data_IF_879889975321
#
_entry.id   IF_879889975321
#
_cell.length_a   1.000
_cell.length_b   1.000
_cell.length_c   1.000
_cell.angle_alpha   90.00
_cell.angle_beta   90.00
_cell.angle_gamma   90.00
#
_symmetry.space_group_name_H-M   'P 1'
#
loop_
_entity.id
_entity.type
_entity.pdbx_description
1 polymer ?
#
# COMPACT_ATOMS: atom_id res chain seq x y z
N UNK A 1 6.68 -17.11 -5.05
CA UNK A 1 6.18 -17.17 -6.31
C UNK A 1 7.35 -17.38 -7.35
N UNK A 2 7.83 -18.11 -8.32
CA UNK A 2 8.68 -18.01 -9.31
C UNK A 2 8.64 -16.67 -10.01
N UNK A 3 7.05 -16.25 -10.29
CA UNK A 3 7.20 -14.97 -11.30
C UNK A 3 7.23 -13.71 -10.82
N UNK A 4 7.92 -13.26 -9.33
CA UNK A 4 8.56 -12.46 -8.59
C UNK A 4 9.93 -12.31 -8.64
N UNK A 5 10.49 -13.23 -8.81
CA UNK A 5 11.91 -13.68 -8.78
C UNK A 5 12.81 -12.81 -9.52
N UNK A 6 13.97 -12.04 -9.33
CA UNK A 6 14.59 -11.21 -9.54
C UNK A 6 13.88 -10.15 -10.33
N UNK A 7 12.65 -9.60 -9.91
CA UNK A 7 12.01 -8.47 -10.16
C UNK A 7 11.48 -7.31 -9.21
N UNK A 8 11.58 -6.31 -9.28
CA UNK A 8 11.19 -5.32 -8.24
C UNK A 8 9.59 -5.54 -8.41
N UNK A 9 9.41 -6.25 -6.93
CA UNK A 9 7.46 -5.69 -6.69
C UNK A 9 7.16 -4.72 -5.84
N UNK A 10 6.30 -4.20 -6.47
CA UNK A 10 5.16 -3.22 -6.01
C UNK A 10 3.83 -3.91 -5.78
N UNK A 11 3.62 -3.04 -4.46
CA UNK A 11 2.53 -4.17 -3.80
C UNK A 11 1.24 -2.49 -3.61
N UNK A 12 0.38 -2.82 -4.72
CA UNK A 12 -0.83 -1.79 -4.86
C UNK A 12 -2.00 -2.40 -3.87
N UNK A 13 -1.71 -1.93 -2.79
CA UNK A 13 -2.90 -2.43 -1.65
C UNK A 13 -3.93 -1.13 -0.78
N UNK A 14 -4.77 -0.62 -2.02
CA UNK A 14 -5.56 0.25 -1.41
C UNK A 14 -6.87 0.29 -0.67
N UNK A 15 -7.03 1.22 0.55
CA UNK A 15 -8.51 0.79 1.29
C UNK A 15 -9.69 1.13 0.09
N UNK A 16 -10.70 0.22 0.27
CA UNK A 16 -12.10 -0.12 -0.48
C UNK A 16 -12.40 1.58 -0.04
N UNK A 17 -13.55 1.78 -1.01
CA UNK A 17 -15.05 2.64 -1.25
C UNK A 17 -16.31 2.18 -1.08
N UNK A 18 -17.32 3.35 -0.24
CA UNK A 18 -18.65 2.77 -0.01
C UNK A 18 -18.42 2.53 1.21
N UNK A 19 -19.57 2.45 1.76
CA UNK A 19 -20.58 2.23 3.16
C UNK A 19 -20.43 0.91 3.50
N UNK A 20 -19.72 0.22 3.75
CA UNK A 20 -19.43 -1.19 4.74
C UNK A 20 -19.54 -2.15 3.40
N UNK A 21 -19.77 -3.56 4.23
CA UNK A 21 -19.69 -4.63 3.51
C UNK A 21 -20.64 -4.55 2.55
N UNK A 22 -21.76 -4.09 2.00
CA UNK A 22 -22.84 -3.81 1.01
C UNK A 22 -22.05 -3.09 -0.33
N UNK A 23 -21.40 -2.02 0.41
CA UNK A 23 -21.34 -1.37 -1.13
C UNK A 23 -19.52 -0.78 -1.25
N UNK A 24 -19.08 -1.65 -0.92
CA UNK A 24 -17.18 -1.67 -0.86
C UNK A 24 -17.31 -2.02 -2.35
N UNK A 25 -16.42 -1.32 -2.34
CA UNK A 25 -16.08 -1.51 -4.15
C UNK A 25 -14.42 -0.51 -4.46
N UNK A 26 -13.42 -0.93 -5.33
CA UNK A 26 -12.39 -0.33 -5.77
C UNK A 26 -12.69 0.35 -7.26
N UNK A 27 -12.48 1.51 -7.52
CA UNK A 27 -12.83 2.04 -8.61
C UNK A 27 -11.37 2.20 -9.69
N UNK A 28 -11.09 0.87 -10.26
CA UNK A 28 -10.32 0.32 -11.21
C UNK A 28 -9.97 1.18 -12.13
N UNK A 29 -11.35 2.01 -12.71
CA UNK A 29 -10.95 2.72 -13.99
C UNK A 29 -10.10 4.14 -13.53
N UNK A 30 -9.94 4.22 -12.15
CA UNK A 30 -8.40 5.29 -11.88
C UNK A 30 -7.13 4.95 -11.89
N UNK A 31 -7.09 3.53 -12.61
CA UNK A 31 -5.70 3.08 -13.18
C UNK A 31 -5.35 2.94 -15.14
N UNK A 32 -4.79 3.43 -15.16
CA UNK A 32 -4.09 2.65 -16.33
C UNK A 32 -3.59 1.95 -16.62
N UNK A 33 -3.89 0.24 -17.20
CA UNK A 33 -3.36 -0.38 -16.83
C UNK A 33 -2.41 -0.98 -17.68
N UNK A 34 -2.33 -0.15 -19.23
CA UNK A 34 -1.59 -0.26 -20.19
C UNK A 34 -0.14 0.50 -19.83
N UNK A 35 -0.34 1.88 -19.80
CA UNK A 35 0.66 2.67 -19.04
C UNK A 35 1.27 2.00 -17.84
N UNK A 36 0.63 1.38 -17.22
CA UNK A 36 1.57 0.76 -15.48
C UNK A 36 1.88 -0.62 -16.33
N UNK A 37 1.47 -1.33 -17.13
CA UNK A 37 2.05 -2.38 -17.89
C UNK A 37 3.87 -1.98 -18.33
N UNK A 38 3.70 -1.32 -19.43
CA UNK A 38 4.61 -0.04 -20.16
C UNK A 38 5.87 0.07 -18.81
N UNK A 39 5.61 0.53 -17.91
CA UNK A 39 6.03 1.01 -17.05
C UNK A 39 7.35 -0.63 -16.12
N UNK A 40 6.10 -1.45 -15.79
CA UNK A 40 6.82 -2.55 -15.80
C UNK A 40 7.62 -3.15 -16.43
N UNK A 41 7.30 -3.45 -17.62
CA UNK A 41 8.21 -3.86 -18.84
C UNK A 41 9.22 -3.29 -18.73
N UNK A 42 9.28 -2.34 -18.53
CA UNK A 42 10.77 -1.09 -18.96
C UNK A 42 11.61 -1.27 -17.49
N UNK A 43 11.26 -1.77 -16.19
CA UNK A 43 11.56 -1.21 -14.89
C UNK A 43 11.82 -3.13 -14.50
N UNK A 44 11.60 -4.00 -15.18
CA UNK A 44 10.96 -5.17 -14.81
C UNK A 44 11.04 -5.34 -13.41
N UNK A 45 9.28 -4.80 -13.15
CA UNK A 45 8.92 -5.19 -12.02
C UNK A 45 7.46 -5.98 -12.32
N UNK A 46 6.94 -6.29 -11.50
CA UNK A 46 5.64 -6.84 -11.10
C UNK A 46 4.99 -6.06 -10.39
N UNK A 47 3.32 -5.94 -10.38
CA UNK A 47 2.24 -5.25 -9.58
C UNK A 47 1.51 -6.62 -8.82
N UNK A 48 1.71 -6.76 -7.47
CA UNK A 48 0.82 -7.62 -6.44
C UNK A 48 -0.24 -6.43 -6.33
N UNK A 49 -1.17 -7.05 -6.69
CA UNK A 49 -2.32 -6.10 -6.16
C UNK A 49 -3.62 -7.00 -5.06
N UNK A 50 -3.20 -6.06 -4.00
CA UNK A 50 -3.93 -6.95 -2.49
C UNK A 50 -5.60 -5.92 -2.05
N UNK A 51 -6.69 -6.29 -2.63
CA UNK A 51 -7.96 -5.51 -2.51
C UNK A 51 -7.94 -5.91 -0.98
N UNK A 52 -8.97 -5.44 -0.26
CA UNK A 52 -9.56 -5.33 0.68
C UNK A 52 -10.58 -6.72 0.53
N UNK A 53 -11.09 -7.60 1.44
CA UNK A 53 -11.86 -8.66 1.40
C UNK A 53 -13.08 -8.35 1.43
N UNK A 54 -13.49 -7.26 1.45
CA UNK A 54 -14.75 -6.15 1.28
C UNK A 54 -15.18 -5.92 0.07
N UNK A 55 -14.01 -5.48 -0.69
CA UNK A 55 -14.41 -5.01 -2.21
C UNK A 55 -15.02 -6.15 -3.27
N UNK A 56 -16.05 -6.02 -3.82
CA UNK A 56 -16.94 -6.73 -4.52
C UNK A 56 -16.64 -6.87 -5.95
N UNK A 57 -16.24 -6.06 -6.76
CA UNK A 57 -16.39 -5.59 -7.73
C UNK A 57 -14.41 -6.50 -8.04
N UNK A 58 -14.20 -7.63 -9.14
CA UNK A 58 -12.97 -7.73 -9.46
C UNK A 58 -12.39 -7.21 -10.05
N UNK A 59 -10.63 -7.63 -9.94
CA UNK A 59 -9.55 -6.92 -10.88
C UNK A 59 -9.70 -7.79 -12.06
N UNK A 60 -10.33 -7.02 -13.39
CA UNK A 60 -10.30 -7.38 -14.40
C UNK A 60 -8.76 -7.75 -14.88
N UNK A 61 -8.37 -8.61 -14.90
CA UNK A 61 -6.58 -8.75 -15.39
C UNK A 61 -6.38 -9.28 -17.32
N UNK A 62 -6.34 -8.18 -18.30
CA UNK A 62 -6.32 -9.14 -19.40
C UNK A 62 -4.92 -9.65 -19.50
N UNK A 63 -5.34 -11.09 -20.48
CA UNK A 63 -4.30 -11.89 -20.73
C UNK A 63 -2.56 -11.51 -21.06
N UNK A 64 -2.71 -10.51 -21.98
CA UNK A 64 -1.50 -9.65 -21.82
C UNK A 64 -0.48 -9.49 -20.70
N UNK A 65 -1.19 -8.90 -20.10
CA UNK A 65 -0.70 -7.96 -18.71
C UNK A 65 -0.70 -9.13 -17.58
N UNK A 66 -1.06 -10.16 -17.91
CA UNK A 66 -1.13 -11.02 -16.65
C UNK A 66 0.89 -11.57 -16.02
N UNK A 67 1.80 -11.87 -16.74
CA UNK A 67 2.99 -11.23 -16.64
C UNK A 67 3.48 -10.11 -15.80
N UNK A 68 2.79 -9.16 -15.50
CA UNK A 68 2.96 -7.67 -15.05
C UNK A 68 1.89 -8.12 -13.44
N UNK A 69 1.12 -8.32 -13.87
CA UNK A 69 -0.09 -8.28 -12.73
C UNK A 69 -0.30 -9.12 -12.27
N UNK A 70 -0.34 -9.90 -10.62
CA UNK A 70 -0.93 -10.45 -9.99
C UNK A 70 -1.95 -10.11 -9.00
N UNK A 71 -3.23 -10.45 -9.36
CA UNK A 71 -4.22 -10.50 -7.75
C UNK A 71 -3.86 -11.86 -7.32
N UNK A 72 -3.47 -11.01 -5.51
CA UNK A 72 -3.08 -11.54 -4.09
C UNK A 72 -4.35 -11.34 -3.22
N UNK A 73 -5.27 -10.96 -3.81
CA UNK A 73 -6.17 -10.65 -2.95
C UNK A 73 -7.04 -11.84 -1.83
N UNK A 74 -6.96 -12.85 -2.39
CA UNK A 74 -7.38 -14.66 -1.59
C UNK A 74 -6.21 -14.71 -1.06
N UNK A 75 -4.91 -14.00 -0.99
CA UNK A 75 -4.16 -14.61 0.14
C UNK A 75 -4.31 -13.93 1.24
N UNK A 76 -4.58 -15.00 2.94
CA UNK A 76 -5.01 -14.45 3.90
C UNK A 76 -3.74 -14.11 5.13
N UNK A 77 -2.86 -13.97 4.81
CA UNK A 77 -1.54 -13.10 5.34
C UNK A 77 -0.99 -12.06 5.04
N UNK A 78 -1.42 -10.91 4.37
CA UNK A 78 -0.96 -9.80 4.09
C UNK A 78 0.67 -9.37 4.46
N UNK A 79 1.28 -9.94 5.67
CA UNK A 79 2.45 -9.53 6.11
C UNK A 79 3.52 -10.56 5.29
N UNK A 80 2.95 -11.41 5.10
CA UNK A 80 3.73 -12.62 3.69
C UNK A 80 3.97 -11.54 2.14
N UNK A 81 3.18 -10.91 2.36
CA UNK A 81 3.45 -10.18 0.95
C UNK A 81 4.37 -9.33 1.31
N UNK A 82 4.23 -8.75 2.43
CA UNK A 82 5.14 -7.27 2.85
C UNK A 82 6.67 -7.62 2.34
N UNK A 83 7.38 -9.00 2.82
CA UNK A 83 8.04 -9.34 3.22
C UNK A 83 9.09 -9.17 1.50
N UNK A 84 8.37 -9.88 0.53
CA UNK A 84 8.28 -9.78 -1.25
C UNK A 84 8.54 -7.92 -1.90
N UNK A 85 7.59 -7.69 -1.21
CA UNK A 85 7.58 -6.06 -1.57
C UNK A 85 8.61 -4.93 -1.30
N UNK A 86 9.02 -4.25 -2.49
CA UNK A 86 9.68 -3.64 -2.47
C UNK A 86 9.61 -1.95 -2.23
N UNK A 87 8.06 -1.48 -3.06
CA UNK A 87 7.42 -0.61 -2.71
C UNK A 87 5.96 -0.80 -2.75
N UNK A 88 5.16 -0.09 -1.69
CA UNK A 88 4.24 0.09 -1.41
C UNK A 88 3.42 1.25 -2.15
N UNK A 89 2.13 0.92 -2.75
CA UNK A 89 1.16 1.80 -3.05
C UNK A 89 0.23 2.26 -2.83
N UNK A 90 -0.48 2.67 -1.79
CA UNK A 90 -1.40 2.90 -0.87
C UNK A 90 -2.49 4.09 -0.81
N UNK A 91 -2.79 4.27 -0.15
CA UNK A 91 -3.89 4.89 0.20
C UNK A 91 -4.01 5.73 1.96
N UNK A 92 -5.46 5.55 2.51
CA UNK A 92 -5.75 5.19 3.83
C UNK A 92 -5.51 4.24 4.43
N UNK A 93 -4.33 3.13 4.65
CA UNK A 93 -5.35 2.00 4.81
C UNK A 93 -3.83 1.89 6.16
N UNK A 94 -4.24 1.38 7.23
CA UNK A 94 -2.96 1.29 8.29
C UNK A 94 -1.89 0.10 8.07
N UNK A 95 -2.04 -0.65 6.80
CA UNK A 95 -0.72 -0.95 6.22
C UNK A 95 0.15 -0.67 6.51
N UNK A 96 0.35 0.68 6.47
CA UNK A 96 1.94 1.57 6.40
C UNK A 96 2.16 1.67 7.77
N UNK A 97 2.00 0.90 9.02
CA UNK A 97 2.62 1.13 10.18
C UNK A 97 3.47 -0.27 9.96
N UNK A 98 2.50 -1.56 9.57
CA UNK A 98 3.20 -2.70 9.02
C UNK A 98 4.64 -2.20 8.20
N UNK A 99 4.35 -2.07 7.28
CA UNK A 99 5.13 -1.92 6.03
C UNK A 99 6.18 -0.80 6.14
N UNK A 100 6.00 0.33 6.49
CA UNK A 100 7.64 1.24 7.74
C UNK A 100 8.44 0.29 8.25
N UNK A 101 8.32 -0.58 8.71
CA UNK A 101 9.40 -1.31 9.54
C UNK A 101 10.35 -1.61 8.98
N UNK A 102 9.70 -2.14 7.31
CA UNK A 102 11.05 -2.34 6.75
C UNK A 102 11.70 -1.19 5.66
N UNK A 103 11.20 -0.28 6.66
CA UNK A 103 11.92 1.21 5.92
C UNK A 103 12.03 1.22 3.96
N UNK A 104 10.61 0.63 3.63
CA UNK A 104 11.06 0.66 2.08
C UNK A 104 9.92 1.67 2.13
N UNK A 105 10.09 2.42 0.54
CA UNK A 105 9.37 3.10 -0.24
C UNK A 105 7.90 3.03 -0.26
N UNK A 106 7.29 3.76 -0.05
CA UNK A 106 5.74 4.47 0.10
C UNK A 106 5.15 5.47 -0.83
N UNK A 107 4.09 4.69 -2.13
CA UNK A 107 3.41 5.72 -2.58
C UNK A 107 2.01 5.67 -1.74
N UNK A 108 1.43 7.26 -1.92
CA UNK A 108 -0.12 7.32 -1.58
C UNK A 108 -0.85 7.78 -2.01
N UNK A 109 -1.59 7.24 -3.16
CA UNK A 109 -2.42 7.46 -4.23
C UNK A 109 -4.01 7.75 -3.74
N UNK A 110 -3.65 9.30 -3.41
CA UNK A 110 -5.18 9.85 -2.57
C UNK A 110 -6.17 10.53 -3.79
N UNK A 111 -6.24 9.65 -4.78
CA UNK A 111 -7.72 10.39 -5.66
C UNK A 111 -8.58 10.92 -5.62
N UNK A 112 -9.26 11.07 -4.11
CA UNK A 112 -10.45 11.38 -3.50
C UNK A 112 -10.12 12.06 -2.40
N UNK A 113 -8.97 12.86 -1.67
CA UNK A 113 -8.51 12.78 -0.54
C UNK A 113 -9.51 13.54 -0.24
N UNK A 114 -10.33 14.99 -0.52
CA UNK A 114 -10.99 15.87 -0.24
C UNK A 114 -12.04 15.36 0.13
N UNK A 115 -12.46 14.15 -0.57
CA UNK A 115 -14.11 13.58 -0.56
C UNK A 115 -13.95 12.73 0.77
N UNK A 116 -12.73 11.81 0.94
CA UNK A 116 -12.69 11.21 2.01
C UNK A 116 -12.29 11.62 3.29
N UNK A 117 -11.65 12.99 3.60
CA UNK A 117 -11.75 13.77 4.94
C UNK A 117 -12.73 14.06 4.85
N UNK A 118 -13.60 14.34 4.44
CA UNK A 118 -15.26 14.90 4.66
C UNK A 118 -15.99 13.57 5.17
N UNK A 119 -15.83 12.60 4.82
CA UNK A 119 -16.78 11.05 5.33
C UNK A 119 -16.19 10.59 6.40
N UNK A 120 -14.70 10.88 6.45
CA UNK A 120 -13.95 9.55 7.59
C UNK A 120 -12.48 10.42 7.63
N UNK A 121 -13.53 11.25 8.69
CA UNK A 121 -11.50 11.99 9.47
C UNK A 121 -10.49 11.42 9.98
N UNK A 122 -9.43 12.32 9.63
CA UNK A 122 -8.22 11.67 10.22
C UNK A 122 -7.91 12.25 11.64
N UNK A 123 -7.09 11.87 12.59
CA UNK A 123 -6.19 12.07 13.85
C UNK A 123 -5.39 12.92 14.00
N UNK A 124 -4.72 13.18 12.83
CA UNK A 124 -3.84 14.21 11.80
C UNK A 124 -3.57 14.85 10.41
N UNK A 125 -3.95 16.15 10.11
CA UNK A 125 -3.34 16.19 8.72
C UNK A 125 -2.73 15.21 8.10
N UNK A 126 -3.53 14.96 6.68
CA UNK A 126 -3.35 13.30 5.88
C UNK A 126 -1.28 13.68 5.34
N UNK A 127 -1.41 14.77 4.61
CA UNK A 127 -0.21 15.46 4.22
C UNK A 127 0.96 15.30 5.04
N UNK A 128 0.94 16.01 6.33
CA UNK A 128 2.46 15.68 7.67
C UNK A 128 2.01 14.03 8.14
N UNK A 129 1.00 13.05 8.15
CA UNK A 129 0.85 12.36 8.72
C UNK A 129 1.74 11.16 7.86
N UNK A 130 1.39 10.75 6.59
CA UNK A 130 1.46 9.70 5.79
C UNK A 130 3.51 9.79 5.64
N UNK A 131 4.27 8.75 5.04
CA UNK A 131 5.03 8.22 5.44
C UNK A 131 5.61 8.04 4.26
N UNK A 132 5.19 9.27 3.31
CA UNK A 132 5.73 9.16 1.88
C UNK A 132 5.14 10.29 0.87
N UNK A 133 5.35 9.56 -0.63
CA UNK A 133 5.09 10.95 -1.85
C UNK A 133 3.40 10.36 -1.78
N UNK A 134 2.78 12.10 -1.48
CA UNK A 134 1.61 11.90 -2.06
C UNK A 134 0.91 12.32 -3.35
N UNK A 135 0.24 11.54 -3.81
CA UNK A 135 0.05 11.67 -5.40
C UNK A 135 -1.79 11.64 -5.69
N UNK A 136 -2.24 12.60 -6.42
CA UNK A 136 -3.62 12.82 -6.70
C UNK A 136 -4.53 11.99 -8.10
N UNK A 137 -3.45 12.20 -9.10
CA UNK A 137 -3.86 11.30 -10.28
C UNK A 137 -3.01 10.67 -10.70
N UNK A 138 -3.32 9.44 -11.25
CA UNK A 138 -2.97 8.31 -12.00
C UNK A 138 -1.16 8.93 -12.72
N UNK A 139 -1.35 10.06 -13.63
CA UNK A 139 -0.01 10.56 -13.74
C UNK A 139 0.99 10.98 -13.13
N UNK A 140 0.81 11.71 -11.85
CA UNK A 140 1.36 12.10 -10.87
C UNK A 140 1.76 10.99 -10.39
N UNK A 141 1.13 9.57 -9.91
CA UNK A 141 1.63 8.23 -9.38
C UNK A 141 2.75 7.62 -10.57
N UNK A 142 2.51 7.80 -11.84
CA UNK A 142 3.65 7.37 -12.94
C UNK A 142 4.72 8.27 -13.15
N UNK A 143 4.71 9.31 -12.57
CA UNK A 143 5.68 10.27 -12.67
C UNK A 143 6.44 10.09 -11.58
N UNK A 144 5.79 9.39 -10.19
CA UNK A 144 7.08 9.74 -9.07
C UNK A 144 7.29 8.69 -9.24
N UNK A 145 7.08 6.89 -10.28
CA UNK A 145 7.45 5.93 -9.76
C UNK A 145 8.68 5.74 -11.01
N UNK A 146 8.49 7.00 -12.10
CA UNK A 146 9.66 7.34 -13.31
C UNK A 146 10.78 7.82 -12.81
N UNK A 147 10.59 9.21 -11.65
CA UNK A 147 11.46 9.63 -11.13
C UNK A 147 11.87 9.06 -9.86
N UNK A 148 11.39 7.47 -9.48
CA UNK A 148 11.93 7.39 -7.94
C UNK A 148 11.65 7.93 -7.07
N UNK A 149 10.81 9.22 -7.22
CA UNK A 149 10.29 10.69 -6.30
C UNK A 149 9.60 9.59 -5.35
N UNK A 150 9.81 9.14 -3.94
CA UNK A 150 9.22 8.49 -2.84
C UNK A 150 8.70 9.19 -1.91
N UNK A 151 9.89 10.21 -1.65
CA UNK A 151 9.65 11.24 -0.20
C UNK A 151 10.32 10.21 0.82
N UNK A 152 11.31 8.93 0.72
CA UNK A 152 11.86 7.90 1.76
C UNK A 152 12.06 8.18 2.67
N UNK A 153 13.07 9.81 3.18
CA UNK A 153 13.18 10.27 4.16
C UNK A 153 12.36 10.28 5.17
N UNK A 154 10.63 10.07 5.21
CA UNK A 154 9.79 10.71 5.49
C UNK A 154 10.04 9.34 6.48
N UNK A 155 10.06 7.98 5.93
CA UNK A 155 10.12 6.66 6.73
C UNK A 155 10.52 6.50 7.93
N UNK A 156 11.46 7.19 8.27
CA UNK A 156 12.51 6.98 10.00
C UNK A 156 11.79 7.97 10.46
N UNK A 157 11.61 9.22 10.54
CA UNK A 157 10.80 9.74 11.53
C UNK A 157 9.27 9.34 11.86
N UNK A 158 8.30 8.87 10.63
CA UNK A 158 7.45 8.11 10.60
C UNK A 158 6.86 7.02 12.07
N UNK A 159 8.13 6.41 12.21
CA UNK A 159 8.45 5.27 12.63
C UNK A 159 9.05 5.48 13.99
N UNK A 160 10.05 6.37 14.12
CA UNK A 160 10.00 6.79 15.66
C UNK A 160 9.16 7.44 16.15
N UNK A 161 8.56 8.13 15.54
CA UNK A 161 6.87 8.37 16.24
C UNK A 161 6.17 7.83 16.70
N UNK A 162 5.44 6.38 16.23
CA UNK A 162 4.53 5.70 16.33
C UNK A 162 5.28 4.15 16.82
N UNK A 163 6.56 3.56 16.68
CA UNK A 163 7.34 2.72 17.21
C UNK A 163 8.29 3.13 18.58
N UNK A 164 7.75 3.15 19.59
CA UNK A 164 8.79 3.58 20.50
C UNK A 164 9.77 2.26 21.07
N UNK A 165 9.50 1.03 20.63
CA UNK A 165 10.15 -0.20 20.87
C UNK A 165 9.94 -1.08 18.79
N UNK A 166 11.33 -1.61 18.72
CA UNK A 166 11.10 -1.96 17.34
C UNK A 166 12.07 -3.64 17.60
N UNK A 167 11.65 -4.04 18.76
CA UNK A 167 12.46 -5.38 19.36
C UNK A 167 12.07 -6.51 19.38
N UNK A 168 10.68 -6.99 18.78
CA UNK A 168 9.80 -8.01 19.28
C UNK A 168 9.32 -8.44 20.58
N UNK A 169 9.15 -7.12 21.32
CA UNK A 169 9.03 -7.72 22.94
C UNK A 169 8.01 -7.10 23.15
N UNK A 170 6.76 -6.68 22.71
CA UNK A 170 5.78 -5.76 23.13
C UNK A 170 4.79 -6.69 23.50
N UNK A 171 4.44 -8.38 23.47
CA UNK A 171 3.93 -9.25 24.23
C UNK A 171 4.17 -9.02 25.79
N UNK A 172 5.93 -9.83 26.06
CA UNK A 172 6.78 -9.78 27.27
C UNK A 172 6.68 -8.48 27.70
N UNK A 173 6.11 -7.16 27.01
CA UNK A 173 6.30 -6.11 28.34
C UNK A 173 4.64 -5.94 28.39
N UNK A 174 3.86 -6.03 27.56
CA UNK A 174 2.19 -6.32 28.13
C UNK A 174 1.81 -7.31 28.95
N UNK A 175 2.41 -8.36 29.42
CA UNK A 175 2.17 -9.70 30.12
C UNK A 175 2.79 -9.04 31.40
N UNK A 176 4.18 -8.60 31.46
CA UNK A 176 4.40 -7.93 32.60
C UNK A 176 3.89 -7.11 33.60
N UNK A 177 3.58 -5.79 32.37
CA UNK A 177 2.77 -5.23 33.38
C UNK A 177 1.36 -5.13 33.69
N UNK A 178 0.75 -6.29 32.66
CA UNK A 178 -0.59 -6.59 33.44
C UNK A 178 -0.62 -7.73 34.55
N UNK A 179 0.50 -8.58 34.57
CA UNK A 179 0.69 -9.79 35.71
C UNK A 179 1.78 -9.04 36.90
N UNK A 180 2.09 -7.84 36.44
CA UNK A 180 2.89 -7.58 38.44
C UNK A 180 2.21 -7.57 39.38
N UNK A 181 2.17 -8.37 40.44
CA UNK A 181 2.08 -8.19 41.56
C UNK A 181 3.17 -8.13 42.71
#
# INVERSE_FOLDING_TARGET
>A
MPIIKGKKVILFAPTFRGNGHGTAHYPFFKIDFERLARYCEKNNAVVLFKMHPFVKNRLNISREHRQYFIDVSDHREVNDILFVTDLLISDYSSLIYEYAVFKKPMIFYAFDLEDYITTRDFYEPYESFVPGKIVQSFDALMDALDNEDYEVEKVVPFLDKHFKYQDGRSSERLVKDLFRR
#
